data_IF_976636795780
#
_entry.id   IF_976636795780
#
_cell.length_a   1.000
_cell.length_b   1.000
_cell.length_c   1.000
_cell.angle_alpha   90.00
_cell.angle_beta   90.00
_cell.angle_gamma   90.00
#
_symmetry.space_group_name_H-M   'P 1'
#
loop_
_entity.id
_entity.type
_entity.pdbx_description
1 polymer ?
#
# COMPACT_ATOMS: atom_id res chain seq x y z
N UNK A 1 11.46 6.58 29.67
CA UNK A 1 10.90 6.62 28.50
C UNK A 1 11.32 6.44 27.26
N UNK A 2 12.01 5.36 26.22
CA UNK A 2 11.74 5.26 25.19
C UNK A 2 12.56 3.92 24.73
N UNK A 3 11.66 2.72 24.03
CA UNK A 3 11.50 1.13 24.39
C UNK A 3 12.55 1.35 22.87
N UNK A 4 13.30 -0.16 23.02
CA UNK A 4 14.37 -0.42 22.19
C UNK A 4 13.02 -1.47 21.07
N UNK A 5 14.17 -1.29 19.72
CA UNK A 5 14.29 -2.55 18.62
C UNK A 5 15.14 -1.92 17.96
N UNK A 6 16.59 -2.56 17.88
CA UNK A 6 16.88 -3.80 17.19
C UNK A 6 17.16 -4.22 15.75
N UNK A 7 18.48 -3.65 15.17
CA UNK A 7 19.24 -4.29 13.82
C UNK A 7 20.36 -3.02 13.50
N UNK A 8 21.20 -3.56 13.71
CA UNK A 8 22.44 -2.81 13.07
C UNK A 8 22.37 -2.17 12.44
N UNK A 9 22.83 -0.53 12.98
CA UNK A 9 22.55 0.60 11.81
C UNK A 9 23.38 0.55 10.38
N UNK A 10 21.97 0.79 9.88
CA UNK A 10 22.62 0.74 7.87
C UNK A 10 23.38 2.11 8.07
N UNK A 11 24.67 1.97 8.30
CA UNK A 11 25.13 3.32 7.90
C UNK A 11 25.72 3.35 6.45
N UNK A 12 26.34 4.23 6.22
CA UNK A 12 27.10 4.77 4.40
C UNK A 12 28.61 5.18 5.29
N UNK A 13 29.59 4.57 4.55
CA UNK A 13 30.99 4.93 4.74
C UNK A 13 31.47 5.28 3.28
N UNK A 14 31.14 5.03 2.65
CA UNK A 14 31.79 4.83 1.09
C UNK A 14 30.37 5.62 0.73
N UNK A 15 30.33 6.43 -1.42
CA UNK A 15 29.31 6.88 -1.67
C UNK A 15 29.64 6.74 -3.25
N UNK A 16 28.73 6.20 -4.20
CA UNK A 16 28.77 6.52 -5.56
C UNK A 16 29.12 7.86 -6.08
N UNK A 17 30.34 8.33 -7.06
CA UNK A 17 30.42 9.42 -7.16
C UNK A 17 29.79 9.99 -8.52
N UNK A 18 29.52 8.12 -9.55
CA UNK A 18 29.05 9.20 -10.90
C UNK A 18 27.36 8.51 -10.55
N UNK A 19 26.90 9.81 -11.17
CA UNK A 19 25.00 9.65 -11.47
C UNK A 19 24.87 8.12 -11.84
N UNK A 20 23.70 7.67 -11.19
CA UNK A 20 23.25 6.21 -11.87
C UNK A 20 21.95 6.52 -12.38
N UNK A 21 21.73 6.07 -13.66
CA UNK A 21 20.29 5.90 -13.90
C UNK A 21 19.06 5.98 -13.50
N UNK A 22 18.48 6.94 -13.46
CA UNK A 22 17.12 6.77 -12.33
C UNK A 22 16.01 5.78 -12.85
N UNK A 23 16.17 4.98 -14.12
CA UNK A 23 15.25 4.02 -14.48
C UNK A 23 15.85 2.79 -13.90
N UNK A 24 16.81 2.57 -13.55
CA UNK A 24 17.42 1.26 -12.92
C UNK A 24 17.25 1.44 -11.22
N UNK A 25 16.67 2.21 -10.70
CA UNK A 25 16.37 2.38 -9.34
C UNK A 25 15.03 1.95 -9.11
N UNK A 26 14.47 1.60 -7.90
CA UNK A 26 13.22 0.74 -7.36
C UNK A 26 12.84 2.07 -6.34
N UNK A 27 13.63 1.99 -5.75
CA UNK A 27 13.67 2.92 -4.04
C UNK A 27 14.59 3.26 -3.79
N UNK A 28 14.60 3.81 -2.56
CA UNK A 28 15.63 4.19 -1.51
C UNK A 28 15.27 4.70 0.07
N UNK A 29 16.35 4.25 1.02
CA UNK A 29 16.42 4.61 2.23
C UNK A 29 17.01 5.84 2.99
N UNK A 30 17.15 6.33 3.30
CA UNK A 30 17.77 7.20 4.70
C UNK A 30 18.30 6.45 5.34
N UNK A 31 19.66 6.44 5.70
CA UNK A 31 20.83 5.62 6.64
C UNK A 31 19.88 6.38 8.38
N UNK A 32 20.48 5.61 9.38
CA UNK A 32 19.65 6.19 10.88
C UNK A 32 20.47 7.50 11.01
N UNK A 33 20.03 7.74 11.83
CA UNK A 33 20.44 9.30 12.21
C UNK A 33 21.16 9.31 13.15
N UNK A 34 21.48 7.85 13.83
CA UNK A 34 22.93 7.65 14.46
C UNK A 34 23.85 7.61 13.98
N UNK A 35 24.13 7.33 12.72
CA UNK A 35 25.42 7.58 11.88
C UNK A 35 25.93 8.86 11.92
N UNK A 36 27.44 8.78 11.90
CA UNK A 36 28.43 10.05 11.47
C UNK A 36 28.36 11.00 10.64
N UNK A 37 28.54 10.21 9.39
CA UNK A 37 27.34 10.45 8.22
C UNK A 37 26.26 10.16 6.83
N UNK A 38 26.24 11.49 7.00
CA UNK A 38 24.51 11.42 6.07
C UNK A 38 24.67 10.34 5.12
N UNK A 39 23.52 9.47 4.53
CA UNK A 39 23.46 8.86 3.59
C UNK A 39 22.16 8.40 3.21
N UNK A 40 22.36 8.27 2.25
CA UNK A 40 20.89 7.85 1.11
C UNK A 40 21.02 6.57 0.57
N UNK A 41 20.60 5.62 0.42
CA UNK A 41 20.49 3.88 0.28
C UNK A 41 19.46 3.79 -1.48
N UNK A 42 20.20 4.03 -2.36
CA UNK A 42 19.62 3.37 -3.46
C UNK A 42 19.08 2.14 -3.89
N UNK A 43 18.43 1.20 -4.05
CA UNK A 43 18.00 -0.09 -4.25
C UNK A 43 17.93 -0.09 -5.80
N UNK A 44 18.25 -0.40 -6.15
CA UNK A 44 18.50 -0.81 -7.99
C UNK A 44 17.59 -2.39 -8.25
N UNK A 45 16.99 -2.15 -9.72
CA UNK A 45 16.76 -3.17 -10.26
C UNK A 45 17.08 -4.85 -9.81
N UNK A 46 18.45 -4.84 -9.86
CA UNK A 46 19.02 -5.73 -9.46
C UNK A 46 19.38 -6.14 -7.85
N UNK A 47 18.48 -5.73 -7.21
CA UNK A 47 18.91 -5.93 -5.97
C UNK A 47 19.71 -5.18 -5.12
N UNK A 48 20.59 -4.86 -5.72
CA UNK A 48 22.11 -4.03 -5.55
C UNK A 48 21.45 -2.83 -4.31
N UNK A 49 22.23 -2.60 -3.62
CA UNK A 49 21.93 -1.50 -2.67
C UNK A 49 23.53 -0.81 -2.77
N UNK A 50 23.26 0.98 -3.21
CA UNK A 50 24.33 1.69 -3.63
C UNK A 50 24.05 2.81 -2.26
N UNK A 51 25.05 3.01 -1.74
CA UNK A 51 25.40 4.45 -0.92
C UNK A 51 25.21 5.72 -1.86
N UNK A 52 24.63 6.98 -1.56
CA UNK A 52 24.66 7.92 -2.24
C UNK A 52 24.77 9.19 -1.48
N UNK A 53 25.66 9.88 -1.65
CA UNK A 53 25.58 11.15 -0.78
C UNK A 53 24.43 12.48 -1.01
N UNK A 54 23.52 12.71 0.08
CA UNK A 54 21.99 13.32 0.39
C UNK A 54 22.71 14.86 -0.19
N UNK A 55 23.63 15.05 -0.12
CA UNK A 55 23.98 16.68 -0.16
C UNK A 55 24.46 17.18 -1.74
N UNK A 56 23.99 16.01 -2.90
CA UNK A 56 24.69 16.05 -4.05
C UNK A 56 23.61 16.24 -4.92
N UNK A 57 23.78 17.17 -5.63
CA UNK A 57 22.12 17.87 -6.78
C UNK A 57 21.32 16.63 -7.49
N UNK A 58 21.95 15.60 -8.26
CA UNK A 58 21.66 14.74 -8.63
C UNK A 58 20.96 13.74 -8.21
N UNK A 59 22.00 13.47 -6.61
CA UNK A 59 20.97 12.54 -5.31
C UNK A 59 19.42 13.28 -5.37
N UNK A 60 19.23 14.16 -4.96
CA UNK A 60 18.11 15.10 -4.50
C UNK A 60 17.65 14.90 -5.50
N UNK A 61 18.07 15.48 -6.98
CA UNK A 61 16.47 15.33 -8.27
C UNK A 61 16.28 13.52 -8.34
N UNK A 62 16.83 12.61 -7.99
CA UNK A 62 16.40 11.13 -8.40
C UNK A 62 15.28 11.15 -7.26
N UNK A 63 15.44 11.65 -5.93
CA UNK A 63 14.74 11.43 -4.60
C UNK A 63 13.72 12.07 -5.05
N UNK A 64 13.35 13.26 -4.85
CA UNK A 64 12.29 14.05 -5.57
C UNK A 64 11.07 12.68 -6.17
N UNK A 65 11.68 12.67 -7.66
CA UNK A 65 11.12 11.73 -8.61
C UNK A 65 10.33 10.45 -8.09
N UNK A 66 11.57 10.13 -7.23
CA UNK A 66 11.12 8.41 -6.88
C UNK A 66 10.03 9.02 -5.73
N UNK A 67 9.83 10.23 -4.65
CA UNK A 67 9.01 9.99 -4.17
C UNK A 67 7.61 10.63 -4.88
N UNK A 68 8.00 11.37 -6.01
CA UNK A 68 6.84 11.79 -7.08
C UNK A 68 6.13 10.25 -7.57
N UNK A 69 6.69 9.33 -8.19
CA UNK A 69 6.15 8.27 -8.68
C UNK A 69 6.21 7.43 -7.56
N UNK A 70 5.86 7.01 -6.16
CA UNK A 70 5.77 6.78 -5.00
C UNK A 70 4.55 6.67 -4.25
N UNK A 71 4.30 8.43 -4.83
CA UNK A 71 3.14 8.83 -4.26
C UNK A 71 2.27 8.80 -4.99
N UNK A 72 2.32 9.01 -6.59
CA UNK A 72 1.53 8.34 -7.70
C UNK A 72 1.38 6.96 -7.03
N UNK A 73 1.95 5.86 -7.05
CA UNK A 73 1.43 4.82 -6.85
C UNK A 73 0.59 4.56 -5.49
N UNK A 74 0.47 5.37 -4.04
CA UNK A 74 0.11 5.61 -3.15
C UNK A 74 -1.22 6.44 -3.66
N UNK A 75 -1.17 6.72 -4.23
CA UNK A 75 -2.89 7.49 -5.07
C UNK A 75 -3.62 6.86 -5.74
N UNK A 76 -2.73 5.74 -6.29
CA UNK A 76 -3.39 4.53 -6.94
C UNK A 76 -3.98 3.78 -6.12
N UNK A 77 -3.14 3.30 -5.50
CA UNK A 77 -3.69 2.78 -3.91
C UNK A 77 -5.09 3.57 -2.86
N UNK A 78 -4.81 5.09 -3.16
CA UNK A 78 -5.64 5.58 -3.04
C UNK A 78 -6.83 5.79 -3.76
N UNK A 79 -7.64 4.57 -3.89
CA UNK A 79 -8.63 4.54 -4.68
C UNK A 79 -9.38 5.75 -3.92
N UNK A 80 -10.25 6.79 -4.08
CA UNK A 80 -10.71 7.61 -3.44
C UNK A 80 -11.85 6.52 -2.50
N UNK A 81 -11.30 7.00 -0.89
CA UNK A 81 -12.68 5.92 -0.26
C UNK A 81 -13.73 5.83 -1.07
N UNK A 82 -14.16 4.57 -1.30
CA UNK A 82 -14.97 4.42 -2.34
C UNK A 82 -16.46 3.72 -1.94
N UNK A 83 -16.73 5.40 -2.16
CA UNK A 83 -18.17 5.78 -1.21
C UNK A 83 -19.01 5.01 -2.30
N UNK A 84 -20.27 4.86 -1.52
CA UNK A 84 -21.46 4.33 -2.49
C UNK A 84 -22.48 4.90 -2.73
N UNK A 85 -22.86 5.95 -3.97
CA UNK A 85 -23.50 6.78 -3.85
C UNK A 85 -25.00 6.37 -4.63
N UNK A 86 -25.04 5.52 -4.70
CA UNK A 86 -25.96 4.22 -5.30
C UNK A 86 -26.13 2.94 -4.81
N UNK A 87 -27.06 2.30 -4.59
CA UNK A 87 -26.96 0.69 -4.32
C UNK A 87 -27.57 -0.17 -5.23
N UNK A 88 -27.16 -1.59 -4.85
CA UNK A 88 -27.62 -2.34 -6.24
C UNK A 88 -28.67 -2.94 -4.72
N UNK A 89 -30.07 -2.89 -5.46
CA UNK A 89 -31.27 -3.44 -4.59
C UNK A 89 -31.29 -5.29 -4.77
N UNK A 90 -31.31 -5.55 -5.35
CA UNK A 90 -31.27 -7.03 -5.63
C UNK A 90 -30.72 -7.88 -4.66
N UNK A 91 -31.21 -9.28 -4.07
CA UNK A 91 -30.05 -10.11 -3.54
C UNK A 91 -28.82 -10.65 -5.09
N UNK A 92 -27.56 -10.64 -4.45
CA UNK A 92 -26.56 -10.93 -5.51
C UNK A 92 -26.37 -12.43 -4.94
N UNK A 93 -25.79 -13.55 -5.98
CA UNK A 93 -25.75 -14.55 -5.54
C UNK A 93 -24.45 -15.23 -4.43
N UNK A 94 -24.30 -15.12 -3.54
CA UNK A 94 -23.46 -15.24 -2.78
C UNK A 94 -22.32 -16.56 -3.21
N UNK A 95 -22.18 -17.31 -4.19
CA UNK A 95 -21.32 -18.23 -4.60
C UNK A 95 -20.51 -17.25 -5.87
N UNK A 96 -20.78 -16.13 -6.36
CA UNK A 96 -20.25 -15.10 -7.01
C UNK A 96 -19.63 -14.14 -6.35
N UNK A 97 -19.69 -13.85 -5.10
CA UNK A 97 -18.90 -12.80 -4.58
C UNK A 97 -17.38 -13.69 -4.03
N UNK A 98 -16.20 -12.72 -3.98
CA UNK A 98 -15.14 -12.95 -3.78
C UNK A 98 -14.17 -12.62 -2.37
N UNK A 99 -15.25 -11.63 -2.24
CA UNK A 99 -15.06 -10.58 -0.91
C UNK A 99 -15.73 -9.24 -0.91
N UNK A 100 -15.87 -8.44 0.52
CA UNK A 100 -16.29 -7.63 0.42
C UNK A 100 -15.18 -6.61 1.09
N UNK A 101 -15.75 -5.42 0.88
CA UNK A 101 -15.23 -4.61 1.66
C UNK A 101 -16.03 -3.37 2.28
N UNK A 102 -15.92 -2.46 3.31
CA UNK A 102 -16.66 -1.41 3.90
C UNK A 102 -16.30 0.01 3.80
N UNK A 103 -16.97 0.24 2.92
CA UNK A 103 -16.99 1.71 2.71
C UNK A 103 -16.38 3.16 3.92
N UNK A 104 -15.44 3.89 3.70
CA UNK A 104 -14.46 4.31 4.68
C UNK A 104 -16.10 5.60 5.74
N UNK A 105 -15.70 5.57 6.76
CA UNK A 105 -16.26 6.46 8.06
C UNK A 105 -16.65 8.08 7.36
N UNK A 106 -16.01 8.42 6.46
CA UNK A 106 -16.09 9.66 6.21
C UNK A 106 -16.84 10.29 4.95
N UNK A 107 -17.46 8.85 4.50
CA UNK A 107 -18.81 8.53 3.28
C UNK A 107 -19.80 9.69 3.66
N UNK A 108 -20.90 10.12 3.26
CA UNK A 108 -22.07 10.53 3.42
C UNK A 108 -23.02 9.89 3.87
N UNK A 109 -22.71 8.26 3.45
CA UNK A 109 -23.75 7.73 3.43
C UNK A 109 -22.84 5.97 3.61
N UNK A 110 -22.93 5.05 4.55
CA UNK A 110 -22.48 3.43 4.69
C UNK A 110 -22.82 2.56 3.77
N UNK A 111 -21.61 2.11 2.98
CA UNK A 111 -22.16 1.53 1.99
C UNK A 111 -21.27 -0.13 2.30
N UNK A 112 -21.18 -1.32 1.58
CA UNK A 112 -20.67 -2.39 1.21
C UNK A 112 -20.06 -2.19 -0.28
N UNK A 113 -18.95 -2.67 -0.58
CA UNK A 113 -18.44 -3.24 -2.34
C UNK A 113 -18.53 -4.72 -2.11
N UNK A 114 -19.53 -5.18 -2.43
CA UNK A 114 -18.90 -6.51 -3.06
C UNK A 114 -18.26 -6.70 -4.27
N UNK A 115 -17.00 -7.66 -4.14
CA UNK A 115 -16.45 -8.04 -5.29
C UNK A 115 -16.53 -9.22 -5.89
N UNK A 116 -16.94 -9.15 -7.04
CA UNK A 116 -17.63 -10.64 -7.88
C UNK A 116 -16.49 -10.77 -8.40
N UNK A 117 -16.36 -12.49 -8.71
CA UNK A 117 -15.52 -13.05 -9.32
C UNK A 117 -15.19 -12.81 -10.88
N UNK A 118 -15.75 -11.75 -11.67
CA UNK A 118 -15.13 -10.78 -12.96
C UNK A 118 -14.49 -9.89 -12.45
N UNK A 119 -13.94 -9.55 -11.36
CA UNK A 119 -13.79 -8.37 -10.42
C UNK A 119 -14.19 -7.16 -10.65
N UNK A 120 -15.66 -7.33 -10.75
CA UNK A 120 -16.96 -6.09 -11.09
C UNK A 120 -16.72 -5.89 -9.64
N UNK A 121 -17.24 -4.52 -8.83
CA UNK A 121 -17.43 -4.40 -7.37
C UNK A 121 -18.45 -3.96 -7.60
N UNK A 122 -19.41 -3.75 -6.86
CA UNK A 122 -20.85 -3.47 -6.83
C UNK A 122 -21.36 -3.01 -5.13
N UNK A 123 -21.71 -1.67 -5.36
CA UNK A 123 -22.34 -1.14 -3.86
C UNK A 123 -23.77 -1.66 -3.50
N UNK A 124 -23.45 -1.89 -2.49
CA UNK A 124 -24.74 -2.44 -1.65
C UNK A 124 -25.04 -2.08 -0.30
N UNK A 125 -26.35 -2.17 -0.18
CA UNK A 125 -26.71 -0.99 1.09
C UNK A 125 -26.54 -1.88 2.73
N UNK A 126 -25.44 -1.86 3.42
CA UNK A 126 -25.84 -2.74 4.89
C UNK A 126 -26.29 -2.60 5.40
N UNK A 127 -27.79 -1.42 5.65
CA UNK A 127 -29.32 -2.48 6.09
C UNK A 127 -29.66 -3.19 5.65
N UNK A 128 -29.72 -3.78 4.34
CA UNK A 128 -30.22 -5.06 4.14
C UNK A 128 -29.83 -6.47 4.79
N UNK A 129 -30.65 -7.24 4.94
CA UNK A 129 -30.48 -8.45 5.98
C UNK A 129 -29.70 -9.13 5.15
N UNK A 130 -29.79 -9.60 3.65
CA UNK A 130 -28.87 -10.33 2.68
C UNK A 130 -27.58 -10.27 2.63
N UNK A 131 -27.27 -8.95 2.83
CA UNK A 131 -25.88 -8.37 2.77
C UNK A 131 -25.22 -8.29 4.35
N UNK A 132 -26.18 -8.87 4.95
CA UNK A 132 -25.36 -8.40 6.23
C UNK A 132 -25.24 -10.43 6.80
N UNK A 133 -26.09 -11.22 5.84
CA UNK A 133 -26.04 -12.74 5.76
C UNK A 133 -24.82 -13.22 5.17
N UNK A 134 -25.04 -12.03 3.92
CA UNK A 134 -23.36 -12.42 2.79
C UNK A 134 -22.20 -11.93 3.87
N UNK A 135 -22.10 -10.78 4.12
CA UNK A 135 -20.81 -10.58 4.80
C UNK A 135 -20.72 -11.83 6.15
N UNK A 136 -21.65 -12.08 6.85
CA UNK A 136 -21.27 -13.27 8.21
C UNK A 136 -20.30 -14.55 7.03
N UNK A 137 -21.42 -14.81 6.29
CA UNK A 137 -20.92 -16.51 5.39
C UNK A 137 -19.59 -15.94 5.03
N UNK A 138 -18.73 -14.78 4.31
CA UNK A 138 -17.87 -14.43 3.79
C UNK A 138 -16.63 -14.47 4.82
N UNK A 139 -16.95 -13.95 6.39
CA UNK A 139 -15.92 -14.06 7.26
C UNK A 139 -15.72 -15.08 7.82
N UNK A 140 -16.44 -16.43 7.72
CA UNK A 140 -16.59 -17.10 8.00
C UNK A 140 -15.83 -18.32 6.77
N UNK A 141 -15.94 -18.09 5.38
CA UNK A 141 -15.00 -18.05 4.16
C UNK A 141 -13.57 -18.27 4.83
N UNK A 142 -13.64 -16.92 4.86
CA UNK A 142 -12.33 -16.47 5.26
C UNK A 142 -11.42 -16.62 6.23
N UNK A 143 -11.90 -16.78 7.58
CA UNK A 143 -11.15 -17.15 8.52
C UNK A 143 -11.03 -18.37 8.49
N UNK A 144 -12.08 -19.22 7.81
CA UNK A 144 -11.54 -21.04 7.51
C UNK A 144 -10.13 -20.90 6.85
N UNK A 145 -10.07 -20.13 5.72
CA UNK A 145 -8.75 -19.90 5.02
C UNK A 145 -7.48 -19.83 5.81
N UNK A 146 -8.00 -18.58 6.50
CA UNK A 146 -6.39 -18.27 7.63
C UNK A 146 -6.15 -19.11 8.61
N UNK A 147 -7.28 -20.36 8.91
CA UNK A 147 -6.73 -21.66 9.84
C UNK A 147 -6.22 -22.42 9.28
N UNK A 148 -6.19 -22.69 8.12
CA UNK A 148 -5.98 -23.58 6.92
C UNK A 148 -4.71 -23.73 6.49
N UNK A 149 -3.75 -22.58 6.62
CA UNK A 149 -2.42 -22.24 6.57
C UNK A 149 -1.27 -22.63 7.35
#
# INVERSE_FOLDING_TARGET
>A
MAENSIGPATCCFSYQRTPIPIRVITGYKVTDRQCTKPGVIFTLKSSRQVCVDPEVKWVQKHMEKIDQILNEIESSVNVPDSCCFSYHNNPIPIRVITGYKVTDRHCSKPGVVFTLMNKRQVCVDPEHEWVQNHMKKIDEILNKFELSV
#
